data_IF_864656627612
#
_entry.id   IF_864656627612
#
_cell.length_a   1.000
_cell.length_b   1.000
_cell.length_c   1.000
_cell.angle_alpha   90.00
_cell.angle_beta   90.00
_cell.angle_gamma   90.00
#
_symmetry.space_group_name_H-M   'P 1'
#
loop_
_entity.id
_entity.type
_entity.pdbx_description
1 polymer ?
#
# COMPACT_ATOMS: atom_id res chain seq x y z
N UNK A 1 -20.39 -5.43 -9.14
CA UNK A 1 -20.85 -6.90 -8.08
C UNK A 1 -21.47 -7.31 -8.84
N UNK A 2 -23.26 -6.91 -8.30
CA UNK A 2 -24.34 -7.16 -8.95
C UNK A 2 -24.50 -7.95 -10.29
N UNK A 3 -24.35 -6.55 -11.30
CA UNK A 3 -24.17 -6.74 -12.61
C UNK A 3 -23.16 -7.47 -13.04
N UNK A 4 -22.48 -7.73 -12.78
CA UNK A 4 -21.10 -8.63 -12.98
C UNK A 4 -21.64 -10.49 -12.62
N UNK A 5 -22.38 -10.65 -11.59
CA UNK A 5 -23.09 -11.19 -11.54
C UNK A 5 -24.16 -12.43 -12.49
N UNK A 6 -24.95 -11.23 -12.61
CA UNK A 6 -26.33 -11.29 -13.50
C UNK A 6 -25.34 -11.33 -14.92
N UNK A 7 -24.87 -10.31 -15.74
CA UNK A 7 -24.57 -9.90 -16.79
C UNK A 7 -22.93 -10.94 -17.48
N UNK A 8 -21.93 -11.00 -16.29
CA UNK A 8 -20.94 -11.49 -16.82
C UNK A 8 -19.67 -10.27 -16.73
N UNK A 9 -20.34 -9.35 -17.66
CA UNK A 9 -18.93 -8.11 -17.34
C UNK A 9 -19.56 -6.58 -16.36
N UNK A 10 -18.47 -6.05 -16.93
CA UNK A 10 -18.08 -4.65 -15.66
C UNK A 10 -17.79 -3.90 -16.74
N UNK A 11 -18.82 -2.49 -17.24
CA UNK A 11 -18.17 -0.90 -17.63
C UNK A 11 -17.71 -0.28 -16.92
N UNK A 12 -16.11 -0.20 -16.83
CA UNK A 12 -15.40 0.85 -16.08
C UNK A 12 -15.55 2.10 -16.63
N UNK A 13 -15.80 2.50 -18.09
CA UNK A 13 -16.02 3.63 -18.19
C UNK A 13 -16.45 4.64 -17.60
N UNK A 14 -15.67 5.81 -17.47
CA UNK A 14 -16.15 7.35 -15.80
C UNK A 14 -15.66 6.07 -14.93
N UNK A 15 -15.07 5.70 -14.46
CA UNK A 15 -15.32 5.27 -13.09
C UNK A 15 -13.51 5.56 -12.29
N UNK A 16 -13.31 6.22 -11.17
CA UNK A 16 -12.26 6.19 -11.36
C UNK A 16 -11.11 6.23 -10.40
N UNK A 17 -9.50 5.66 -10.42
CA UNK A 17 -9.41 4.27 -10.24
C UNK A 17 -9.38 4.38 -8.91
N UNK A 18 -9.63 5.16 -7.64
CA UNK A 18 -10.09 4.68 -6.39
C UNK A 18 -11.48 3.65 -6.36
N UNK A 19 -12.40 3.74 -7.11
CA UNK A 19 -13.56 2.87 -7.32
C UNK A 19 -13.22 1.69 -8.11
N UNK A 20 -12.04 1.54 -8.74
CA UNK A 20 -11.67 0.45 -9.38
C UNK A 20 -10.87 -0.62 -8.70
N UNK A 21 -9.63 0.16 -7.97
CA UNK A 21 -8.87 -0.33 -7.14
C UNK A 21 -9.51 -1.07 -5.63
N UNK A 22 -10.98 0.08 -5.20
CA UNK A 22 -11.45 -1.22 -4.30
C UNK A 22 -12.94 -2.30 -4.99
N UNK A 23 -12.99 -1.88 -6.11
CA UNK A 23 -13.70 -3.02 -6.65
C UNK A 23 -13.14 -4.49 -7.08
N UNK A 24 -11.62 -3.89 -7.21
CA UNK A 24 -10.62 -5.05 -7.24
C UNK A 24 -10.54 -5.63 -5.93
N UNK A 25 -10.09 -5.09 -4.63
CA UNK A 25 -10.39 -5.85 -3.03
C UNK A 25 -11.45 -6.52 -3.15
N UNK A 26 -12.64 -5.86 -3.43
CA UNK A 26 -14.10 -6.68 -3.08
C UNK A 26 -14.31 -8.12 -4.03
N UNK A 27 -12.98 -7.50 -5.22
CA UNK A 27 -13.78 -8.99 -6.40
C UNK A 27 -12.58 -9.62 -5.76
N UNK A 28 -11.72 -10.02 -4.82
CA UNK A 28 -11.12 -11.00 -4.57
C UNK A 28 -11.34 -11.26 -3.20
N UNK A 29 -12.17 -10.10 -2.61
CA UNK A 29 -12.87 -10.88 -1.56
C UNK A 29 -13.89 -11.94 -1.88
N UNK A 30 -14.53 -11.95 -2.40
CA UNK A 30 -16.06 -12.44 -3.29
C UNK A 30 -15.47 -13.58 -3.93
N UNK A 31 -14.02 -13.80 -3.99
CA UNK A 31 -13.76 -15.10 -5.03
C UNK A 31 -13.74 -14.79 -6.68
N UNK A 32 -13.94 -13.39 -7.01
CA UNK A 32 -14.11 -12.86 -8.53
C UNK A 32 -12.51 -13.32 -8.83
N UNK A 33 -12.39 -14.09 -8.79
CA UNK A 33 -10.76 -14.17 -9.22
C UNK A 33 -9.86 -13.68 -10.62
N UNK A 34 -10.73 -14.26 -11.69
CA UNK A 34 -11.28 -13.29 -12.90
C UNK A 34 -11.30 -12.35 -13.04
N UNK A 35 -12.26 -11.57 -12.49
CA UNK A 35 -12.64 -10.38 -12.68
C UNK A 35 -11.27 -9.17 -11.58
N UNK A 36 -10.77 -9.84 -10.79
CA UNK A 36 -10.05 -9.59 -9.88
C UNK A 36 -8.71 -8.82 -10.16
N UNK A 37 -8.34 -10.43 -11.25
CA UNK A 37 -6.97 -10.17 -12.11
C UNK A 37 -6.90 -9.03 -13.27
N UNK A 38 -8.54 -9.02 -13.80
CA UNK A 38 -9.07 -7.82 -15.03
C UNK A 38 -8.63 -7.09 -14.38
N UNK A 39 -9.25 -6.40 -13.20
CA UNK A 39 -8.73 -5.03 -12.58
C UNK A 39 -7.76 -4.41 -12.21
N UNK A 40 -6.63 -5.65 -11.41
CA UNK A 40 -5.36 -5.68 -11.65
C UNK A 40 -4.65 -5.24 -12.64
N UNK A 41 -4.62 -5.54 -13.50
CA UNK A 41 -4.04 -5.58 -14.98
C UNK A 41 -4.44 -3.99 -15.01
N UNK A 42 -5.89 -3.54 -15.72
CA UNK A 42 -5.89 -2.57 -15.50
C UNK A 42 -5.46 -1.55 -15.17
N UNK A 43 -5.29 -1.25 -13.86
CA UNK A 43 -4.76 -0.84 -12.84
C UNK A 43 -3.33 -0.58 -13.01
N UNK A 44 -2.38 -1.39 -13.60
CA UNK A 44 -1.40 -0.94 -13.81
C UNK A 44 -0.91 -0.72 -15.03
N UNK A 45 -1.63 -1.26 -16.25
CA UNK A 45 -1.63 -0.75 -17.65
C UNK A 45 -2.05 0.51 -17.84
N UNK A 46 -2.89 1.51 -17.32
CA UNK A 46 -3.38 2.05 -17.71
C UNK A 46 -2.59 3.77 -17.00
N UNK A 47 -2.03 4.31 -17.69
CA UNK A 47 -1.22 5.56 -17.31
C UNK A 47 -1.66 6.55 -16.28
N UNK A 48 -3.14 6.86 -16.31
CA UNK A 48 -3.76 7.39 -15.56
C UNK A 48 -3.84 6.85 -14.07
N UNK A 49 -4.22 5.35 -14.30
CA UNK A 49 -4.37 4.65 -12.99
C UNK A 49 -3.43 4.78 -12.07
N UNK A 50 -2.19 4.66 -12.75
CA UNK A 50 -0.76 3.45 -12.65
C UNK A 50 -0.62 4.88 -12.06
N UNK A 51 -0.46 6.37 -12.20
CA UNK A 51 0.13 7.62 -12.22
C UNK A 51 -0.98 7.54 -10.42
N UNK A 52 -1.86 7.59 -10.34
CA UNK A 52 -3.22 7.86 -9.26
C UNK A 52 -2.62 6.63 -8.36
N UNK A 53 -2.23 5.91 -8.63
CA UNK A 53 -1.44 4.89 -7.59
C UNK A 53 -0.02 5.17 -6.93
N UNK A 54 0.34 5.79 -8.29
CA UNK A 54 2.45 6.52 -7.46
C UNK A 54 1.87 7.18 -6.38
N UNK A 55 0.77 8.23 -6.59
CA UNK A 55 -0.08 9.18 -5.47
C UNK A 55 -0.07 8.92 -4.13
N UNK A 56 -0.78 7.71 -4.35
CA UNK A 56 -1.28 6.59 -3.21
C UNK A 56 -0.58 5.99 -2.94
N UNK A 57 0.72 5.90 -2.99
CA UNK A 57 1.26 4.44 -3.14
C UNK A 57 1.64 3.75 -1.64
N UNK A 58 1.96 4.33 -0.49
CA UNK A 58 1.89 3.70 0.97
C UNK A 58 0.52 3.61 1.39
N UNK A 59 -0.72 3.59 1.17
CA UNK A 59 -1.69 3.26 1.56
C UNK A 59 -2.23 2.14 0.60
N UNK A 60 -1.93 2.39 -0.70
CA UNK A 60 -1.98 1.01 -1.81
C UNK A 60 -0.83 -0.13 -1.22
N UNK A 61 0.27 0.31 -1.20
CA UNK A 61 0.82 -0.82 -0.19
C UNK A 61 0.37 -1.60 0.82
N UNK A 62 -0.08 -0.98 1.61
CA UNK A 62 -1.00 -1.08 3.00
C UNK A 62 -1.69 -2.01 3.01
N UNK A 63 -2.90 -1.99 1.65
CA UNK A 63 -4.08 -2.56 1.39
C UNK A 63 -3.68 -3.64 0.87
N UNK A 64 -2.74 -3.32 -0.08
CA UNK A 64 -2.35 -5.08 -1.07
C UNK A 64 -1.22 -5.92 0.27
N UNK A 65 -0.85 -5.35 1.19
CA UNK A 65 -0.21 -6.49 2.06
C UNK A 65 -0.78 -6.54 3.20
N UNK A 66 -2.41 -6.04 3.48
CA UNK A 66 -3.16 -7.00 4.32
C UNK A 66 -4.28 -8.06 3.40
N UNK A 67 -4.39 -8.06 1.92
CA UNK A 67 -4.95 -9.01 1.16
C UNK A 67 -3.46 -9.52 0.47
N UNK A 68 -3.05 -10.99 0.72
CA UNK A 68 -2.39 -12.00 -0.07
C UNK A 68 -2.79 -12.10 -1.07
N UNK A 69 -3.61 -11.78 -1.83
CA UNK A 69 -4.38 -11.78 -3.27
C UNK A 69 -4.37 -11.02 -4.42
N UNK A 70 -3.94 -9.90 -4.56
CA UNK A 70 -2.93 -9.38 -5.49
C UNK A 70 -1.67 -9.20 -5.78
N UNK A 71 -1.31 -10.03 -6.37
CA UNK A 71 -0.02 -10.91 -6.78
C UNK A 71 0.46 -9.94 -7.51
N UNK A 72 0.39 -8.93 -8.62
CA UNK A 72 0.41 -8.57 -9.98
C UNK A 72 1.21 -7.15 -9.59
N UNK A 73 -0.43 -6.47 -9.01
CA UNK A 73 0.26 -4.99 -8.39
C UNK A 73 1.32 -5.03 -6.81
N UNK A 74 0.84 -6.78 -6.14
CA UNK A 74 1.73 -6.66 -4.89
C UNK A 74 3.43 -6.37 -5.70
N UNK A 75 3.25 -7.00 -6.66
CA UNK A 75 4.74 -7.54 -7.69
C UNK A 75 5.51 -5.93 -8.01
N UNK A 76 4.10 -5.44 -8.51
CA UNK A 76 4.29 -3.86 -9.36
C UNK A 76 4.79 -2.48 -8.51
N UNK A 77 4.09 -2.97 -7.50
CA UNK A 77 4.56 -1.76 -5.93
C UNK A 77 5.95 -2.46 -5.52
N UNK A 78 6.21 -3.24 -5.28
CA UNK A 78 7.21 -3.60 -4.69
C UNK A 78 8.57 -3.60 -5.58
N UNK A 79 7.99 -3.60 -7.17
CA UNK A 79 9.34 -3.03 -8.06
C UNK A 79 9.71 -1.58 -7.84
N UNK A 80 8.92 -0.87 -7.12
CA UNK A 80 8.72 0.73 -7.27
C UNK A 80 9.74 0.55 -5.83
N UNK A 81 9.15 -0.13 -4.79
CA UNK A 81 9.50 0.22 -3.47
C UNK A 81 11.14 0.22 -3.45
N UNK A 82 11.88 -0.73 -3.90
CA UNK A 82 13.24 -1.51 -4.52
C UNK A 82 13.97 -0.23 -5.13
N UNK A 83 13.27 0.62 -6.22
CA UNK A 83 14.06 1.25 -7.11
C UNK A 83 13.86 2.53 -5.88
N UNK A 84 12.90 2.94 -5.31
CA UNK A 84 12.43 4.42 -5.17
C UNK A 84 11.96 4.08 -3.74
N UNK A 85 12.71 3.78 -2.41
CA UNK A 85 12.11 3.28 -1.19
C UNK A 85 11.70 4.15 -0.23
N UNK A 86 12.27 5.28 -0.88
CA UNK A 86 12.01 6.99 -0.69
C UNK A 86 10.59 7.29 -0.88
N UNK A 87 9.96 6.88 -1.69
CA UNK A 87 8.10 6.94 -1.76
C UNK A 87 7.88 6.61 -0.51
N UNK A 88 7.79 5.52 -0.04
CA UNK A 88 7.37 4.55 1.04
C UNK A 88 7.83 5.32 2.26
N UNK A 89 9.30 5.26 2.52
CA UNK A 89 9.67 5.64 3.88
C UNK A 89 9.35 7.19 4.34
N UNK A 90 9.33 7.91 3.52
CA UNK A 90 9.62 9.42 3.46
C UNK A 90 8.07 10.10 3.26
N UNK A 91 6.93 8.97 3.57
CA UNK A 91 6.00 9.22 3.47
C UNK A 91 4.98 9.06 4.91
N UNK A 92 4.01 10.64 4.80
CA UNK A 92 3.61 10.58 6.36
C UNK A 92 2.49 9.37 6.29
N UNK A 93 2.04 8.43 5.47
CA UNK A 93 0.92 6.69 5.79
C UNK A 93 2.45 6.40 6.21
N UNK A 94 3.35 6.15 6.15
CA UNK A 94 4.32 5.25 6.39
C UNK A 94 4.30 4.74 8.08
N UNK A 95 3.79 5.95 9.13
CA UNK A 95 3.78 5.91 10.35
C UNK A 95 2.15 5.00 10.76
N UNK A 96 1.26 5.29 9.53
CA UNK A 96 0.05 4.35 9.63
C UNK A 96 0.52 2.58 9.44
N UNK A 97 1.22 2.24 8.76
CA UNK A 97 1.63 1.10 8.32
C UNK A 97 1.88 0.17 9.34
N UNK A 98 1.11 -1.11 9.08
CA UNK A 98 0.86 -2.00 9.78
C UNK A 98 1.69 -2.92 10.46
N UNK A 99 2.15 -3.88 11.28
CA UNK A 99 3.38 -4.22 11.70
C UNK A 99 3.83 -5.42 10.52
N UNK A 100 2.73 -6.25 10.00
CA UNK A 100 2.93 -6.92 9.12
C UNK A 100 3.58 -6.58 7.89
N UNK A 101 2.84 -5.32 7.33
CA UNK A 101 3.22 -4.57 6.03
C UNK A 101 4.65 -4.20 6.36
N UNK A 102 5.12 -3.75 7.60
CA UNK A 102 6.56 -3.06 8.47
C UNK A 102 7.24 -4.45 8.02
N UNK A 103 7.26 -4.82 8.58
CA UNK A 103 8.03 -6.15 8.89
C UNK A 103 8.56 -6.61 7.11
N UNK A 104 7.18 -7.14 6.59
CA UNK A 104 7.40 -7.36 5.32
C UNK A 104 8.02 -6.34 4.38
N UNK A 105 8.20 -4.88 4.33
CA UNK A 105 8.67 -4.16 4.25
C UNK A 105 10.25 -4.25 4.15
N UNK A 106 10.63 -4.04 6.08
CA UNK A 106 11.85 -3.80 6.34
C UNK A 106 13.01 -5.21 6.23
N UNK A 107 12.23 -6.58 5.84
CA UNK A 107 12.75 -7.81 5.57
C UNK A 107 13.36 -8.11 4.52
N UNK A 108 13.25 -6.97 3.18
CA UNK A 108 13.58 -6.76 1.74
C UNK A 108 15.34 -6.61 2.00
N UNK A 109 16.22 -6.99 1.18
CA UNK A 109 17.68 -6.89 0.99
C UNK A 109 18.24 -6.06 -0.36
N UNK A 110 17.29 -5.96 -0.91
CA UNK A 110 16.83 -5.17 -2.41
C UNK A 110 17.36 -3.71 -2.50
N UNK A 111 16.88 -3.43 -1.10
CA UNK A 111 16.16 -1.81 -1.24
C UNK A 111 17.33 -1.06 -1.42
N UNK A 112 17.13 0.03 -2.23
CA UNK A 112 17.94 1.03 -2.88
C UNK A 112 18.31 2.02 -1.95
N UNK A 113 18.71 1.60 -0.48
CA UNK A 113 18.59 2.89 0.58
C UNK A 113 19.39 2.55 1.86
N UNK A 114 20.19 3.25 2.32
CA UNK A 114 20.74 3.18 3.65
C UNK A 114 19.98 2.03 4.80
N UNK A 115 20.22 1.35 5.19
CA UNK A 115 20.10 0.42 6.48
C UNK A 115 20.01 1.58 8.05
N UNK A 116 20.57 2.41 7.84
CA UNK A 116 20.72 3.67 9.06
C UNK A 116 19.49 4.23 8.54
N UNK A 117 19.19 4.56 7.76
CA UNK A 117 17.60 5.75 6.93
C UNK A 117 16.49 4.54 7.40
N UNK A 118 17.21 3.73 6.97
CA UNK A 118 15.50 2.86 7.75
C UNK A 118 15.41 2.52 8.83
N UNK A 119 16.33 2.09 9.66
CA UNK A 119 16.36 2.06 11.06
C UNK A 119 15.53 3.51 11.62
N UNK A 120 16.36 4.55 11.27
CA UNK A 120 15.79 5.86 11.94
C UNK A 120 14.12 5.99 11.10
N UNK A 121 13.61 5.83 10.33
CA UNK A 121 11.90 5.92 10.26
C UNK A 121 11.10 4.44 10.90
N UNK A 122 12.07 2.87 11.13
CA UNK A 122 11.08 1.87 11.87
C UNK A 122 11.77 2.81 13.76
N UNK A 123 12.55 3.62 14.14
CA UNK A 123 12.59 3.76 15.68
C UNK A 123 11.07 4.83 15.42
N UNK A 124 11.08 5.80 14.48
CA UNK A 124 9.69 6.79 14.71
C UNK A 124 8.76 6.13 14.63
N UNK A 125 8.49 5.36 13.47
CA UNK A 125 7.35 4.40 13.39
C UNK A 125 7.44 4.02 14.98
N UNK A 126 8.03 3.09 15.98
CA UNK A 126 7.58 2.48 17.03
C UNK A 126 7.51 3.37 18.22
N UNK A 127 8.37 4.76 18.42
CA UNK A 127 7.95 5.80 19.28
C UNK A 127 6.64 6.24 18.77
N UNK A 128 6.04 7.07 17.83
CA UNK A 128 4.45 7.11 17.90
C UNK A 128 3.16 5.87 18.05
N UNK A 129 3.78 4.87 17.57
CA UNK A 129 2.79 3.89 18.14
C UNK A 129 2.70 3.83 19.87
N UNK A 130 4.14 3.65 20.74
CA UNK A 130 4.24 4.13 21.69
C UNK A 130 3.60 5.32 22.63
N UNK A 131 3.62 6.25 21.38
CA UNK A 131 3.39 7.69 22.31
C UNK A 131 1.73 7.77 21.96
N UNK A 132 1.13 6.88 20.84
CA UNK A 132 -0.86 6.41 20.71
C UNK A 132 -1.05 5.93 21.71
N UNK A 133 -0.43 4.60 22.22
CA UNK A 133 -0.79 3.74 23.58
C UNK A 133 -0.68 4.66 24.77
N UNK A 134 0.20 5.34 25.17
CA UNK A 134 0.40 6.43 26.50
C UNK A 134 0.37 7.57 26.32
N UNK A 135 -0.39 8.39 26.48
CA UNK A 135 -0.41 9.95 25.88
C UNK A 135 0.40 10.78 26.72
N UNK A 136 0.46 10.32 28.07
CA UNK A 136 0.86 10.94 29.09
C UNK A 136 2.47 11.00 28.84
N UNK A 137 2.96 10.42 28.11
CA UNK A 137 4.61 10.76 27.16
C UNK A 137 4.87 12.01 26.11
N UNK A 138 4.00 12.74 26.09
CA UNK A 138 4.08 13.05 24.78
C UNK A 138 4.34 14.85 25.55
N UNK A 139 4.73 14.82 26.89
CA UNK A 139 4.55 16.09 27.29
C UNK A 139 6.27 16.73 28.39
N UNK A 140 6.84 15.77 27.48
CA UNK A 140 8.05 15.78 27.72
C UNK A 140 9.07 16.28 26.51
N UNK A 141 10.31 17.16 26.77
CA UNK A 141 11.06 18.02 25.83
C UNK A 141 12.14 16.91 25.50
N UNK A 142 11.45 15.93 24.10
CA UNK A 142 12.50 15.35 23.44
C UNK A 142 13.09 15.87 22.40
N UNK A 143 14.55 16.54 22.55
CA UNK A 143 15.49 16.62 21.84
C UNK A 143 16.16 15.61 21.43
N UNK A 144 16.16 15.25 20.43
CA UNK A 144 16.68 14.20 19.58
C UNK A 144 17.91 14.85 18.99
N UNK A 145 19.20 14.55 18.99
CA UNK A 145 19.89 15.09 18.17
C UNK A 145 19.87 14.84 16.60
#
# INVERSE_FOLDING_TARGET
MIKYIYGGAVLLENHNTSFIFELMLVAYEFFFDELAKNLETHLIETETHSHWIRLNFTRIYQKNFQNNKPQELQKWCNDIVVKSPDKIFDSEDFFSLQENALVSLISRDDLQMKAVKIWNHVIKWGLLKILAYHPILKTGPMKIP
#
